data_IF_967917510196
#
_entry.id   IF_967917510196
#
_cell.length_a   1.000
_cell.length_b   1.000
_cell.length_c   1.000
_cell.angle_alpha   90.00
_cell.angle_beta   90.00
_cell.angle_gamma   90.00
#
_symmetry.space_group_name_H-M   'P 1'
#
loop_
_entity.id
_entity.type
_entity.pdbx_description
1 polymer ?
#
# COMPACT_ATOMS: atom_id res chain seq x y z
N UNK A 1 -25.75 11.35 -8.29
CA UNK A 1 -25.28 12.14 -8.23
C UNK A 1 -23.40 12.32 -8.50
N UNK A 2 -22.83 11.70 -8.27
CA UNK A 2 -21.18 11.77 -8.80
C UNK A 2 -21.18 10.79 -10.31
N UNK A 3 -21.56 10.05 -10.49
CA UNK A 3 -21.69 9.17 -11.57
C UNK A 3 -22.46 10.00 -12.58
N UNK A 4 -23.73 10.73 -12.25
CA UNK A 4 -24.28 11.89 -13.52
C UNK A 4 -23.11 12.61 -13.98
N UNK A 5 -22.48 13.13 -13.10
CA UNK A 5 -21.48 14.53 -12.89
C UNK A 5 -20.16 14.08 -13.79
N UNK A 6 -20.12 12.48 -13.77
CA UNK A 6 -18.93 12.42 -14.71
C UNK A 6 -19.51 11.95 -15.84
N UNK A 7 -20.77 11.69 -16.39
CA UNK A 7 -21.66 11.50 -17.60
C UNK A 7 -21.65 12.81 -18.56
N UNK A 8 -21.85 14.18 -17.68
CA UNK A 8 -21.42 15.75 -18.19
C UNK A 8 -20.14 15.89 -18.04
N UNK A 9 -19.32 15.34 -17.53
CA UNK A 9 -17.55 15.95 -18.31
C UNK A 9 -17.19 14.78 -19.02
N UNK A 10 -16.28 15.80 -19.78
CA UNK A 10 -15.49 15.56 -20.74
C UNK A 10 -14.37 14.33 -20.86
N UNK A 11 -14.67 13.20 -20.31
CA UNK A 11 -13.58 11.90 -19.99
C UNK A 11 -13.56 11.48 -20.73
N UNK A 12 -12.27 10.85 -21.42
CA UNK A 12 -11.61 9.91 -22.50
C UNK A 12 -12.76 8.64 -22.51
N UNK A 13 -13.27 8.32 -23.52
CA UNK A 13 -14.53 6.88 -23.15
C UNK A 13 -14.06 6.13 -22.73
N UNK A 14 -12.39 5.63 -22.79
CA UNK A 14 -11.49 4.57 -22.00
C UNK A 14 -12.15 4.52 -20.77
N UNK A 15 -11.70 5.84 -19.80
CA UNK A 15 -11.73 6.13 -18.58
C UNK A 15 -13.13 6.28 -18.55
N UNK A 16 -13.99 6.45 -18.98
CA UNK A 16 -14.99 5.77 -18.81
C UNK A 16 -16.07 4.59 -18.61
N UNK A 17 -15.67 3.83 -19.41
CA UNK A 17 -15.49 2.66 -19.42
C UNK A 17 -14.83 1.98 -18.18
N UNK A 18 -13.95 1.98 -18.30
CA UNK A 18 -13.25 1.40 -16.74
C UNK A 18 -14.14 1.97 -15.60
N UNK A 19 -14.64 2.95 -15.62
CA UNK A 19 -15.54 4.02 -14.35
C UNK A 19 -16.97 2.94 -14.61
N UNK A 20 -17.51 2.80 -15.56
CA UNK A 20 -18.66 1.76 -15.51
C UNK A 20 -18.86 0.58 -15.42
N UNK A 21 -17.34 0.20 -15.94
CA UNK A 21 -16.91 -1.61 -15.00
C UNK A 21 -16.53 -1.72 -13.70
N UNK A 22 -15.79 -0.89 -13.20
CA UNK A 22 -15.76 -0.69 -11.68
C UNK A 22 -17.16 -0.86 -10.89
N UNK A 23 -18.10 0.29 -11.13
CA UNK A 23 -19.33 0.13 -10.71
C UNK A 23 -19.99 -1.40 -10.85
N UNK A 24 -19.93 -1.89 -12.00
CA UNK A 24 -20.63 -3.32 -11.60
C UNK A 24 -20.06 -4.15 -10.62
N UNK A 25 -18.39 -4.11 -10.89
CA UNK A 25 -17.91 -5.02 -10.29
C UNK A 25 -17.81 -4.98 -8.64
N UNK A 26 -17.79 -3.59 -8.23
CA UNK A 26 -18.37 -2.95 -6.80
C UNK A 26 -19.98 -3.82 -5.97
N UNK A 27 -20.93 -4.03 -6.88
CA UNK A 27 -21.73 -5.15 -6.93
C UNK A 27 -21.91 -6.12 -6.83
N UNK A 28 -20.84 -6.74 -7.90
CA UNK A 28 -20.98 -7.97 -7.53
C UNK A 28 -19.71 -8.64 -6.36
N UNK A 29 -18.66 -7.71 -6.27
CA UNK A 29 -17.96 -8.07 -4.97
C UNK A 29 -19.07 -8.00 -3.53
N UNK A 30 -19.85 -7.10 -3.27
CA UNK A 30 -20.63 -7.01 -2.49
C UNK A 30 -21.60 -8.38 -2.40
N UNK A 31 -22.05 -8.68 -3.58
CA UNK A 31 -22.84 -9.72 -3.35
C UNK A 31 -22.93 -10.94 -3.47
N UNK A 32 -21.54 -10.77 -3.80
CA UNK A 32 -20.47 -12.25 -3.49
C UNK A 32 -20.14 -12.74 -2.18
N UNK A 33 -20.23 -11.60 -1.35
CA UNK A 33 -19.71 -11.28 0.23
C UNK A 33 -20.68 -11.75 1.03
N UNK A 34 -21.92 -11.43 0.55
CA UNK A 34 -23.34 -11.83 1.50
C UNK A 34 -23.79 -13.36 0.90
N UNK A 35 -23.65 -13.70 -0.40
CA UNK A 35 -23.89 -14.90 -0.34
C UNK A 35 -22.53 -16.01 0.43
N UNK A 36 -21.51 -15.46 0.25
CA UNK A 36 -20.41 -16.22 1.05
C UNK A 36 -20.61 -16.84 2.63
N UNK A 37 -21.12 -15.66 2.92
CA UNK A 37 -21.44 -15.57 4.69
C UNK A 37 -22.68 -16.05 4.81
N UNK A 38 -23.63 -15.99 4.32
CA UNK A 38 -25.13 -16.30 4.53
C UNK A 38 -25.49 -17.53 3.63
N UNK A 39 -24.82 -18.19 3.10
CA UNK A 39 -25.35 -19.01 1.98
C UNK A 39 -24.64 -20.34 1.99
N UNK A 40 -23.33 -19.67 2.58
CA UNK A 40 -22.35 -21.45 2.58
C UNK A 40 -22.53 -21.86 3.58
N UNK A 41 -22.33 -23.25 3.95
CA UNK A 41 -22.22 -23.83 5.10
C UNK A 41 -21.34 -23.28 6.29
N UNK A 42 -21.55 -23.24 7.30
CA UNK A 42 -20.56 -22.72 8.29
C UNK A 42 -19.00 -23.87 7.78
N UNK A 43 -18.07 -23.59 7.57
CA UNK A 43 -16.39 -24.09 7.13
C UNK A 43 -15.81 -23.62 8.64
N UNK A 44 -16.61 -23.75 10.00
CA UNK A 44 -15.39 -23.45 10.61
C UNK A 44 -15.44 -25.00 11.58
N UNK A 45 -13.95 -24.58 12.10
CA UNK A 45 -13.58 -26.07 12.89
C UNK A 45 -14.17 -26.13 14.05
N UNK A 46 -14.64 -27.63 14.37
CA UNK A 46 -15.71 -28.19 15.26
C UNK A 46 -15.78 -27.92 17.05
N UNK A 47 -14.88 -26.48 17.27
CA UNK A 47 -15.43 -25.87 18.56
C UNK A 47 -15.94 -24.79 18.53
N UNK A 48 -17.03 -24.07 18.48
CA UNK A 48 -18.18 -22.79 18.29
C UNK A 48 -18.27 -22.94 19.71
N UNK A 49 -17.75 -21.30 19.97
CA UNK A 49 -18.83 -20.74 21.01
C UNK A 49 -19.00 -18.85 20.08
N UNK A 50 -20.37 -18.72 20.28
CA UNK A 50 -20.95 -17.46 19.24
C UNK A 50 -21.20 -17.12 20.43
N UNK A 51 -20.53 -16.03 21.19
CA UNK A 51 -20.78 -15.10 21.97
C UNK A 51 -20.87 -13.68 21.08
N UNK A 52 -22.15 -13.35 21.33
CA UNK A 52 -22.26 -12.02 21.14
C UNK A 52 -22.28 -11.03 22.25
N UNK A 53 -21.23 -10.01 22.77
CA UNK A 53 -20.60 -9.12 22.87
C UNK A 53 -21.58 -7.72 23.14
N UNK A 54 -22.40 -7.17 23.96
CA UNK A 54 -23.24 -5.87 24.06
C UNK A 54 -22.65 -4.87 23.68
N UNK A 55 -21.18 -4.73 24.23
CA UNK A 55 -21.11 -3.11 23.60
C UNK A 55 -20.62 -3.57 21.89
N UNK A 56 -20.46 -4.36 21.39
CA UNK A 56 -20.18 -4.44 20.08
C UNK A 56 -21.87 -4.50 19.54
N UNK A 57 -22.61 -5.03 19.52
CA UNK A 57 -23.88 -4.57 19.27
C UNK A 57 -24.17 -3.28 19.13
N UNK A 58 -23.86 -2.44 20.34
CA UNK A 58 -24.82 -1.15 20.50
C UNK A 58 -23.66 -0.34 19.57
N UNK A 59 -22.57 -0.66 19.80
CA UNK A 59 -21.80 -0.07 18.78
C UNK A 59 -22.20 0.01 17.54
N UNK A 60 -22.30 -1.29 16.86
CA UNK A 60 -22.45 -1.49 15.26
C UNK A 60 -24.01 -0.72 15.04
N UNK A 61 -25.12 -1.02 15.83
CA UNK A 61 -26.71 0.24 15.66
C UNK A 61 -26.27 1.09 15.53
N UNK A 62 -25.71 1.86 16.29
CA UNK A 62 -25.08 3.49 16.35
C UNK A 62 -24.52 3.61 15.14
N UNK A 63 -23.65 2.94 14.41
CA UNK A 63 -22.74 3.29 13.13
C UNK A 63 -23.82 3.21 11.96
N UNK A 64 -24.49 2.06 11.98
CA UNK A 64 -25.54 1.81 11.46
C UNK A 64 -26.21 2.91 10.94
N UNK A 65 -27.45 3.67 11.90
CA UNK A 65 -28.00 4.80 12.17
C UNK A 65 -27.33 5.90 11.50
N UNK A 66 -25.89 6.04 11.84
CA UNK A 66 -25.70 7.00 12.22
C UNK A 66 -25.04 7.44 10.58
N UNK A 67 -24.69 6.26 9.84
CA UNK A 67 -24.17 6.11 7.92
C UNK A 67 -25.28 6.86 7.26
N UNK A 68 -26.75 6.40 8.01
CA UNK A 68 -27.92 7.02 7.01
C UNK A 68 -28.13 8.26 7.29
N UNK A 69 -28.27 8.71 9.00
CA UNK A 69 -29.10 9.90 8.96
C UNK A 69 -27.80 10.79 8.69
N UNK A 70 -26.45 10.53 8.82
CA UNK A 70 -25.42 11.67 8.75
C UNK A 70 -25.57 11.78 6.96
N UNK A 71 -25.56 10.92 6.20
CA UNK A 71 -25.44 10.93 4.94
C UNK A 71 -26.96 11.79 4.28
N UNK A 72 -27.65 11.67 4.91
CA UNK A 72 -28.86 12.73 4.29
C UNK A 72 -28.72 14.17 5.08
N UNK A 73 -28.33 14.57 5.92
CA UNK A 73 -27.80 15.66 6.77
C UNK A 73 -26.59 16.46 5.70
N UNK A 74 -25.83 15.65 5.12
CA UNK A 74 -24.51 16.19 4.75
C UNK A 74 -25.42 16.52 3.17
N UNK A 75 -25.97 15.59 2.49
CA UNK A 75 -26.89 16.07 1.22
C UNK A 75 -27.45 16.97 1.51
N UNK A 76 -28.19 17.72 2.16
CA UNK A 76 -28.98 19.01 2.47
C UNK A 76 -28.40 19.60 2.57
N UNK A 77 -27.39 20.22 3.30
CA UNK A 77 -26.87 20.85 3.89
C UNK A 77 -25.35 21.36 3.23
N UNK A 78 -24.43 20.47 2.50
CA UNK A 78 -23.44 20.99 1.55
C UNK A 78 -23.35 20.58 0.26
N UNK A 79 -24.68 19.63 -0.23
CA UNK A 79 -24.71 20.02 -2.09
C UNK A 79 -25.49 20.97 -2.35
N UNK A 80 -25.22 21.86 -2.93
CA UNK A 80 -26.18 23.11 -3.26
C UNK A 80 -26.85 22.30 -3.96
N UNK A 81 -28.05 22.63 -4.84
CA UNK A 81 -28.82 22.64 -5.57
C UNK A 81 -28.65 22.80 -6.87
N UNK A 82 -27.18 23.34 -7.08
CA UNK A 82 -26.78 24.02 -8.12
C UNK A 82 -26.50 23.16 -9.63
N UNK A 83 -26.42 21.63 -9.35
CA UNK A 83 -25.86 20.85 -10.28
C UNK A 83 -27.04 20.32 -10.99
N UNK A 84 -28.42 20.92 -11.44
CA UNK A 84 -29.35 20.21 -12.02
C UNK A 84 -29.07 19.88 -12.98
N UNK A 85 -28.21 18.36 -13.13
CA UNK A 85 -28.18 17.54 -14.51
C UNK A 85 -29.12 17.24 -15.09
N UNK A 86 -29.50 18.01 -15.84
CA UNK A 86 -30.74 17.12 -17.07
C UNK A 86 -30.03 16.18 -17.68
N UNK A 87 -30.19 14.76 -16.90
CA UNK A 87 -30.39 13.56 -18.06
C UNK A 87 -31.33 13.21 -18.84
N UNK A 88 -31.12 12.57 -20.04
CA UNK A 88 -32.27 11.92 -20.41
C UNK A 88 -32.55 10.83 -19.59
N UNK A 89 -33.92 10.43 -19.48
CA UNK A 89 -34.31 9.14 -18.61
C UNK A 89 -33.55 7.82 -18.71
N UNK A 90 -33.03 7.77 -20.37
CA UNK A 90 -32.26 6.43 -20.61
C UNK A 90 -30.85 6.37 -19.93
N UNK A 91 -30.54 7.72 -19.72
CA UNK A 91 -28.95 7.64 -19.29
C UNK A 91 -29.36 6.85 -17.45
N UNK A 92 -30.20 7.27 -17.13
CA UNK A 92 -30.54 7.11 -15.34
C UNK A 92 -31.31 5.81 -15.23
N UNK A 93 -31.83 5.16 -16.41
CA UNK A 93 -32.23 3.73 -16.15
C UNK A 93 -31.10 2.97 -16.72
N UNK A 94 -29.96 3.40 -17.49
CA UNK A 94 -28.81 2.73 -17.92
C UNK A 94 -27.89 2.29 -16.00
N UNK A 95 -27.60 3.49 -16.16
CA UNK A 95 -27.25 3.18 -14.01
C UNK A 95 -27.87 2.22 -13.46
N UNK A 96 -29.11 2.25 -13.40
CA UNK A 96 -29.86 1.32 -12.15
C UNK A 96 -29.62 -0.14 -13.30
N UNK A 97 -29.45 -0.68 -14.42
CA UNK A 97 -29.19 -1.44 -14.97
C UNK A 97 -28.03 -2.17 -14.79
N UNK A 98 -26.87 -1.48 -14.47
CA UNK A 98 -25.20 -1.85 -14.48
C UNK A 98 -25.44 -2.21 -13.01
N UNK A 99 -26.41 -1.56 -12.31
CA UNK A 99 -26.39 -2.35 -10.90
C UNK A 99 -26.87 -3.62 -10.73
N UNK A 100 -27.56 -3.44 -11.15
CA UNK A 100 -28.84 -5.02 -11.38
C UNK A 100 -27.75 -5.85 -12.05
N UNK A 101 -27.32 -5.75 -13.08
CA UNK A 101 -26.56 -6.67 -13.95
C UNK A 101 -25.21 -7.07 -12.95
N UNK A 102 -24.57 -6.02 -12.47
CA UNK A 102 -22.98 -6.45 -11.32
C UNK A 102 -23.88 -7.36 -10.26
N UNK A 103 -24.90 -7.55 -9.63
CA UNK A 103 -25.94 -8.17 -8.85
C UNK A 103 -26.09 -10.02 -9.15
N UNK A 104 -25.95 -9.96 -10.23
CA UNK A 104 -26.77 -10.71 -11.41
C UNK A 104 -25.09 -11.66 -11.37
N UNK A 105 -23.92 -11.11 -11.68
CA UNK A 105 -22.79 -11.00 -11.78
C UNK A 105 -22.44 -11.80 -10.80
N UNK A 106 -22.49 -11.09 -9.60
CA UNK A 106 -22.12 -11.58 -8.22
C UNK A 106 -22.59 -13.18 -7.94
N UNK A 107 -23.66 -13.37 -8.37
CA UNK A 107 -24.56 -14.53 -7.86
C UNK A 107 -24.17 -15.53 -8.71
N UNK A 108 -23.90 -15.55 -10.02
CA UNK A 108 -23.39 -16.35 -11.05
C UNK A 108 -21.78 -17.02 -10.57
N UNK A 109 -20.58 -16.18 -10.39
CA UNK A 109 -19.43 -16.17 -9.84
C UNK A 109 -19.40 -16.96 -8.37
N UNK A 110 -20.66 -16.70 -7.64
CA UNK A 110 -20.39 -17.39 -6.25
C UNK A 110 -20.70 -18.75 -6.51
N UNK A 111 -21.86 -19.15 -7.54
CA UNK A 111 -22.15 -20.40 -8.00
C UNK A 111 -21.23 -21.37 -9.09
N UNK A 112 -20.39 -20.51 -9.41
CA UNK A 112 -19.34 -21.07 -10.16
C UNK A 112 -17.99 -21.66 -9.76
N UNK A 113 -17.81 -21.26 -8.45
CA UNK A 113 -16.79 -21.35 -7.92
C UNK A 113 -16.14 -22.98 -7.33
N UNK A 114 -17.03 -23.84 -7.64
CA UNK A 114 -16.61 -25.50 -7.64
C UNK A 114 -16.63 -26.02 -8.94
N UNK A 115 -16.74 -25.33 -10.22
CA UNK A 115 -16.61 -25.70 -11.47
C UNK A 115 -15.36 -25.19 -12.71
N UNK A 116 -14.59 -24.78 -12.33
CA UNK A 116 -13.60 -24.02 -13.03
C UNK A 116 -12.88 -24.05 -12.89
N UNK A 117 -11.92 -25.14 -13.14
CA UNK A 117 -10.12 -25.70 -13.37
C UNK A 117 -10.04 -24.32 -14.49
N UNK A 118 -10.09 -24.10 -15.56
CA UNK A 118 -9.97 -23.45 -16.56
C UNK A 118 -9.55 -22.11 -16.27
N UNK A 119 -10.30 -21.34 -15.22
CA UNK A 119 -10.67 -19.85 -14.91
C UNK A 119 -9.33 -19.72 -13.63
N UNK A 120 -8.97 -21.02 -13.40
CA UNK A 120 -7.92 -20.74 -11.95
C UNK A 120 -6.80 -20.02 -11.95
N UNK A 121 -6.35 -20.14 -13.23
CA UNK A 121 -4.79 -18.73 -12.99
C UNK A 121 -5.18 -17.62 -13.70
N UNK A 122 -6.77 -17.03 -13.77
CA UNK A 122 -7.39 -15.85 -13.59
C UNK A 122 -7.33 -15.59 -12.51
N UNK A 123 -7.69 -16.09 -11.84
CA UNK A 123 -8.33 -16.38 -10.25
C UNK A 123 -7.11 -15.97 -9.37
N UNK A 124 -5.89 -16.63 -9.54
CA UNK A 124 -4.70 -16.56 -8.90
C UNK A 124 -4.17 -15.35 -9.43
N UNK A 125 -4.14 -15.20 -10.19
CA UNK A 125 -3.35 -14.16 -10.54
C UNK A 125 -4.46 -12.40 -10.61
N UNK A 126 -5.76 -12.68 -10.42
CA UNK A 126 -5.99 -11.55 -9.60
C UNK A 126 -6.28 -11.28 -8.16
N UNK A 127 -6.29 -12.63 -7.60
CA UNK A 127 -5.85 -12.84 -6.09
C UNK A 127 -4.40 -12.41 -5.60
N UNK A 128 -3.97 -12.55 -6.19
CA UNK A 128 -2.39 -12.10 -5.74
C UNK A 128 -2.27 -10.54 -6.15
N UNK A 129 -3.32 -9.68 -6.84
CA UNK A 129 -2.84 -8.39 -6.75
C UNK A 129 -2.42 -8.44 -8.24
N UNK A 130 -2.09 -8.81 -8.82
CA UNK A 130 -1.54 -8.74 -10.51
C UNK A 130 -0.12 -8.81 -9.79
N UNK A 131 0.23 -9.63 -9.12
CA UNK A 131 1.59 -9.54 -8.59
C UNK A 131 2.10 -8.23 -8.31
N UNK A 132 1.60 -7.26 -8.21
CA UNK A 132 2.02 -5.85 -8.11
C UNK A 132 3.20 -5.88 -6.89
N UNK A 133 2.47 -6.53 -5.54
CA UNK A 133 3.29 -6.59 -4.16
C UNK A 133 4.76 -7.24 -4.36
N UNK A 134 4.80 -8.12 -5.40
CA UNK A 134 5.81 -9.35 -6.17
C UNK A 134 6.70 -8.28 -6.78
N UNK A 135 6.10 -7.16 -7.12
CA UNK A 135 7.25 -6.65 -8.63
C UNK A 135 7.61 -5.43 -7.51
N UNK A 136 7.23 -4.92 -6.53
CA UNK A 136 7.54 -3.64 -5.65
C UNK A 136 8.89 -4.23 -4.73
N UNK A 137 8.47 -5.26 -4.35
CA UNK A 137 9.26 -6.07 -3.19
C UNK A 137 11.02 -6.48 -4.07
N UNK A 138 10.47 -6.73 -5.04
CA UNK A 138 11.86 -7.64 -5.95
C UNK A 138 12.60 -5.84 -6.37
N UNK A 139 11.71 -4.98 -7.02
CA UNK A 139 12.72 -3.38 -7.07
C UNK A 139 13.15 -2.91 -5.80
N UNK A 140 12.77 -2.82 -5.19
CA UNK A 140 13.19 -1.75 -3.51
C UNK A 140 13.96 -2.63 -3.03
N UNK A 141 13.95 -4.40 -2.55
CA UNK A 141 14.65 -4.85 -1.65
C UNK A 141 15.80 -5.32 -2.60
N UNK A 142 15.97 -5.74 -3.92
CA UNK A 142 17.27 -5.74 -4.63
C UNK A 142 18.13 -4.20 -4.73
N UNK A 143 17.38 -3.06 -5.31
CA UNK A 143 18.04 -2.06 -4.74
C UNK A 143 18.80 -1.77 -3.41
N UNK A 144 17.74 -1.99 -2.60
CA UNK A 144 18.90 -1.34 -1.09
C UNK A 144 19.75 -2.68 -0.80
N UNK A 145 19.71 -3.95 -1.20
CA UNK A 145 20.92 -4.58 -0.99
C UNK A 145 22.03 -4.48 -1.65
N UNK A 146 22.09 -3.91 -3.19
CA UNK A 146 23.20 -3.34 -3.63
C UNK A 146 23.61 -2.42 -3.09
N UNK A 147 23.30 -1.10 -2.55
CA UNK A 147 23.65 -0.46 -1.52
C UNK A 147 24.43 -0.77 -0.56
N UNK A 148 23.46 -1.71 0.36
CA UNK A 148 24.53 -2.04 1.47
C UNK A 148 25.56 -2.80 0.69
N UNK A 149 25.84 -3.43 -0.02
CA UNK A 149 27.28 -4.17 -0.82
C UNK A 149 28.12 -2.79 -1.00
N UNK A 150 27.85 -2.00 -1.55
CA UNK A 150 28.43 -0.58 -2.09
C UNK A 150 29.07 0.01 -0.48
N UNK A 151 28.11 0.04 0.64
CA UNK A 151 28.88 0.76 1.70
C UNK A 151 29.52 -0.30 2.19
N UNK A 152 29.31 -1.52 2.87
CA UNK A 152 30.10 -2.34 3.04
C UNK A 152 31.74 -2.63 2.35
N UNK A 153 31.74 -2.79 0.83
CA UNK A 153 33.09 -2.72 0.23
C UNK A 153 33.72 -1.42 0.42
N UNK A 154 33.38 -0.28 -0.58
CA UNK A 154 33.58 0.60 -0.40
C UNK A 154 33.89 1.61 0.99
N UNK A 155 32.78 1.72 1.95
CA UNK A 155 33.49 2.55 2.78
C UNK A 155 33.86 1.97 4.17
N UNK A 156 33.33 0.52 4.00
CA UNK A 156 33.95 0.14 5.18
C UNK A 156 35.56 -1.37 4.98
N UNK A 157 35.21 -1.34 3.54
CA UNK A 157 36.21 -1.94 3.30
C UNK A 157 37.81 -1.67 2.51
N UNK A 158 37.24 -1.31 1.55
CA UNK A 158 38.61 -0.55 1.16
C UNK A 158 38.88 0.56 1.27
N UNK A 159 37.94 1.62 1.88
CA UNK A 159 38.41 3.00 2.83
C UNK A 159 39.26 2.94 4.06
N UNK A 160 38.81 1.99 4.71
CA UNK A 160 39.97 1.39 6.08
C UNK A 160 41.10 0.35 5.86
N UNK A 161 40.89 -0.04 4.56
CA UNK A 161 42.53 -0.50 4.17
C UNK A 161 43.32 0.69 3.93
N UNK A 162 42.92 1.45 2.81
CA UNK A 162 44.05 2.81 2.54
C UNK A 162 44.08 3.20 3.46
N UNK A 163 43.38 3.98 3.97
CA UNK A 163 44.05 4.96 5.24
C UNK A 163 44.43 4.63 6.68
N UNK A 164 43.79 4.09 8.03
CA UNK A 164 44.12 3.41 8.88
C UNK A 164 45.06 2.31 8.25
N UNK A 165 44.61 1.47 8.21
CA UNK A 165 45.62 0.39 8.44
C UNK A 165 46.61 0.76 7.08
N UNK A 166 46.92 1.47 6.14
CA UNK A 166 47.93 1.71 5.31
C UNK A 166 49.27 2.40 6.23
N UNK A 167 48.40 3.39 6.75
CA UNK A 167 48.99 4.61 7.85
C UNK A 167 49.90 3.48 9.04
N UNK A 168 48.86 2.80 9.65
CA UNK A 168 49.49 1.67 10.78
C UNK A 168 50.66 0.58 10.36
N UNK A 169 50.37 -0.14 9.08
CA UNK A 169 51.43 -0.29 8.89
C UNK A 169 52.72 0.78 8.41
N UNK A 170 52.73 1.87 7.53
CA UNK A 170 53.68 2.13 7.09
C UNK A 170 54.75 2.84 8.80
N UNK A 171 54.00 3.22 9.26
CA UNK A 171 54.30 3.94 11.24
C UNK A 171 54.83 2.37 11.95
N UNK A 172 54.42 1.64 11.65
CA UNK A 172 54.97 0.47 12.43
C UNK A 172 56.56 -0.02 11.94
N UNK A 173 56.14 -0.34 10.18
CA UNK A 173 57.22 -0.64 9.80
C UNK A 173 58.65 0.28 9.79
N UNK A 174 58.45 1.91 10.05
CA UNK A 174 59.43 2.86 10.23
C UNK A 174 59.77 2.67 11.53
N UNK A 175 59.18 2.56 12.50
CA UNK A 175 59.59 2.45 14.01
C UNK A 175 60.41 1.70 14.49
N UNK A 176 61.20 1.03 14.40
CA UNK A 176 62.77 0.74 14.57
C UNK A 176 63.29 1.43 15.74
N UNK A 177 62.87 2.68 16.15
CA UNK A 177 62.80 3.77 16.95
C UNK A 177 62.28 4.33 17.88
N UNK A 178 60.89 3.41 17.42
CA UNK A 178 59.24 3.73 17.96
C UNK A 178 58.73 4.86 18.96
N UNK A 179 60.00 4.83 19.77
CA UNK A 179 59.22 6.35 21.28
C UNK A 179 58.98 7.71 21.30
N UNK A 180 60.24 8.25 20.27
CA UNK A 180 59.62 9.48 20.05
C UNK A 180 59.03 9.90 18.76
N UNK A 181 58.78 9.01 17.56
CA UNK A 181 57.50 8.82 16.68
C UNK A 181 56.37 8.91 17.36
N UNK A 182 56.28 8.08 17.75
CA UNK A 182 55.02 7.82 18.62
C UNK A 182 54.46 8.57 19.26
N UNK A 183 54.95 9.68 20.20
CA UNK A 183 54.73 11.31 21.13
C UNK A 183 54.56 11.73 19.48
N UNK A 184 55.01 12.04 18.73
CA UNK A 184 54.90 13.02 17.34
C UNK A 184 53.66 12.76 16.74
N UNK A 185 52.92 11.21 16.07
CA UNK A 185 51.81 10.76 15.60
C UNK A 185 50.79 11.29 16.66
N UNK A 186 51.01 11.00 18.44
CA UNK A 186 50.16 11.37 19.13
C UNK A 186 49.32 12.98 19.23
N UNK A 187 50.63 13.66 19.22
CA UNK A 187 50.64 15.18 19.33
C UNK A 187 49.96 15.67 17.83
N UNK A 188 50.56 15.15 16.49
CA UNK A 188 49.68 15.82 15.82
C UNK A 188 48.08 15.40 15.47
N UNK A 189 47.72 14.23 16.06
CA UNK A 189 46.17 13.34 16.23
C UNK A 189 45.61 14.36 16.81
N UNK A 190 45.99 14.67 18.38
CA UNK A 190 45.46 15.61 19.07
C UNK A 190 45.07 16.68 18.69
N UNK A 191 46.12 17.97 17.65
CA UNK A 191 46.41 18.66 17.04
C UNK A 191 45.29 18.85 16.22
N UNK A 192 44.82 17.87 15.16
CA UNK A 192 43.77 17.44 14.04
C UNK A 192 42.65 17.45 15.03
N UNK A 193 42.22 16.90 15.99
CA UNK A 193 41.23 16.97 17.34
C UNK A 193 40.36 18.18 17.31
N UNK A 194 41.43 19.06 17.83
CA UNK A 194 41.47 20.56 18.19
C UNK A 194 41.15 21.31 17.17
N UNK A 195 41.41 20.97 15.88
CA UNK A 195 40.97 21.75 14.40
C UNK A 195 38.94 21.21 13.95
N UNK A 196 39.60 20.17 14.49
CA UNK A 196 37.91 19.81 13.77
C UNK A 196 36.82 20.46 14.66
N UNK A 197 37.26 20.36 16.09
CA UNK A 197 36.59 20.57 17.19
C UNK A 197 36.03 22.11 16.87
N UNK A 198 37.38 23.37 16.18
CA UNK A 198 37.09 24.52 15.93
C UNK A 198 35.99 24.56 15.17
N UNK A 199 36.14 23.97 14.26
CA UNK A 199 35.37 23.74 12.68
C UNK A 199 33.60 23.15 13.22
N UNK A 200 33.81 23.06 14.28
CA UNK A 200 32.11 22.57 14.50
C UNK A 200 31.72 23.90 15.56
N UNK A 201 32.41 24.66 15.99
CA UNK A 201 31.79 25.43 16.87
C UNK A 201 31.78 26.81 15.72
N UNK A 202 32.56 27.11 14.61
CA UNK A 202 32.22 27.93 13.76
C UNK A 202 31.41 28.11 12.96
N UNK A 203 30.59 26.77 12.69
CA UNK A 203 29.30 26.35 11.66
C UNK A 203 28.12 26.18 12.84
#
# INVERSE_FOLDING_TARGET
LILEKIIFINLNFYVFILFLLSIGLTVSYTMRMVLCLYMKNLVMKGVFKFDENNMMNYSMIILSMFSVVMGLIFMWNYFDWIDLNILSNYVKIFILFLIILGGLMGVFFYKLINSFELIYFFIYYNGLMWNMMYLLKMLYVNLFMNIEFYNKNIEKGWNEMIGFKMIELLVINNMKNGVIVYYFVLLLMYMLLIIYFLFIMLF
#
